data_IF_554973535606
#
_entry.id   IF_554973535606
#
_cell.length_a   1.000
_cell.length_b   1.000
_cell.length_c   1.000
_cell.angle_alpha   90.00
_cell.angle_beta   90.00
_cell.angle_gamma   90.00
#
_symmetry.space_group_name_H-M   'P 1'
#
loop_
_entity.id
_entity.type
_entity.pdbx_description
1 polymer ?
#
# COMPACT_ATOMS: atom_id res chain seq x y z
N UNK A 1 38.20 31.41 -34.94
CA UNK A 1 37.57 32.61 -34.02
C UNK A 1 37.27 31.47 -32.69
N UNK A 2 37.20 31.75 -31.59
CA UNK A 2 35.90 31.12 -30.41
C UNK A 2 34.92 31.58 -30.14
N UNK A 3 34.37 31.55 -29.98
CA UNK A 3 33.93 30.29 -28.66
C UNK A 3 32.13 30.12 -28.50
N UNK A 4 31.94 29.05 -27.88
CA UNK A 4 32.29 28.33 -26.65
C UNK A 4 30.77 28.18 -25.95
N UNK A 5 29.85 27.82 -25.61
CA UNK A 5 29.48 26.31 -24.99
C UNK A 5 27.87 25.87 -24.06
N UNK A 6 27.42 24.89 -24.69
CA UNK A 6 26.74 24.30 -22.88
C UNK A 6 25.93 23.61 -23.48
N UNK A 7 26.70 21.72 -23.67
CA UNK A 7 26.35 20.85 -22.63
C UNK A 7 24.76 20.43 -23.16
N UNK A 8 24.54 19.26 -23.58
CA UNK A 8 25.13 17.83 -23.13
C UNK A 8 24.28 17.01 -22.29
N UNK A 9 23.52 16.46 -22.52
CA UNK A 9 22.49 15.03 -22.05
C UNK A 9 22.86 14.43 -23.89
N UNK A 10 23.43 13.75 -23.96
CA UNK A 10 23.82 12.58 -24.63
C UNK A 10 22.75 10.94 -24.40
N UNK A 11 21.98 10.98 -24.97
CA UNK A 11 21.13 9.40 -24.79
C UNK A 11 22.07 8.76 -25.17
N UNK A 12 22.82 8.11 -24.00
CA UNK A 12 23.44 6.46 -24.43
C UNK A 12 21.93 6.15 -25.23
N UNK A 13 21.93 5.85 -26.45
CA UNK A 13 21.47 4.20 -27.04
C UNK A 13 21.89 3.04 -26.06
N UNK A 14 21.00 2.69 -25.53
CA UNK A 14 21.20 1.34 -25.68
C UNK A 14 20.62 0.01 -26.27
N UNK A 15 21.30 0.12 -27.45
CA UNK A 15 21.30 -1.01 -28.76
C UNK A 15 21.42 -1.84 -28.14
N UNK A 16 20.12 -2.67 -27.16
CA UNK A 16 19.99 -4.21 -26.82
C UNK A 16 19.68 -4.87 -28.47
N UNK A 17 20.00 -5.15 -29.34
CA UNK A 17 19.11 -5.34 -30.69
C UNK A 17 18.32 -6.84 -30.09
N UNK A 18 16.91 -6.31 -30.35
CA UNK A 18 16.27 -7.43 -30.36
C UNK A 18 16.23 -7.71 -31.53
N UNK A 19 16.27 -9.46 -31.69
CA UNK A 19 16.46 -9.67 -33.15
C UNK A 19 15.46 -9.77 -33.20
N UNK A 20 14.64 -9.58 -34.73
CA UNK A 20 13.11 -9.49 -34.35
C UNK A 20 13.32 -10.49 -35.71
N UNK A 21 14.11 -11.95 -35.76
CA UNK A 21 13.11 -13.10 -36.37
C UNK A 21 12.27 -13.67 -36.42
N UNK A 22 11.14 -13.13 -37.31
CA UNK A 22 10.14 -13.49 -37.81
C UNK A 22 9.22 -14.62 -36.49
N UNK A 23 9.05 -13.92 -34.85
CA UNK A 23 8.53 -14.87 -34.58
C UNK A 23 6.67 -14.28 -34.32
N UNK A 24 5.93 -14.54 -34.94
CA UNK A 24 4.21 -13.52 -34.73
C UNK A 24 4.91 -14.00 -33.15
N UNK A 25 4.30 -13.11 -32.53
CA UNK A 25 3.74 -12.37 -31.33
C UNK A 25 2.18 -12.38 -31.56
N UNK A 26 2.07 -14.12 -31.10
CA UNK A 26 0.66 -14.92 -30.82
C UNK A 26 0.24 -13.62 -29.76
N UNK A 27 -0.44 -12.69 -29.29
CA UNK A 27 -1.09 -11.94 -28.38
C UNK A 27 -1.82 -12.95 -27.63
N UNK A 28 -1.78 -14.54 -26.76
CA UNK A 28 -2.93 -14.93 -26.42
C UNK A 28 -3.62 -14.23 -25.90
N UNK A 29 -4.48 -14.14 -26.40
CA UNK A 29 -6.51 -13.38 -25.95
C UNK A 29 -6.44 -14.51 -24.75
N UNK A 30 -5.59 -14.66 -24.10
CA UNK A 30 -6.11 -15.18 -22.80
C UNK A 30 -7.28 -14.16 -21.96
N UNK A 31 -8.54 -14.58 -22.02
CA UNK A 31 -9.61 -13.71 -21.96
C UNK A 31 -9.36 -14.31 -19.67
N UNK A 32 -8.38 -13.54 -19.26
CA UNK A 32 -7.97 -13.42 -18.09
C UNK A 32 -9.23 -13.38 -17.16
N UNK A 33 -9.60 -14.61 -16.62
CA UNK A 33 -10.84 -14.88 -15.75
C UNK A 33 -10.61 -13.59 -14.44
N UNK A 34 -11.12 -12.63 -13.95
CA UNK A 34 -11.05 -11.68 -13.01
C UNK A 34 -10.88 -12.75 -11.79
N UNK A 35 -9.66 -12.94 -10.96
CA UNK A 35 -9.26 -13.24 -9.71
C UNK A 35 -9.95 -12.88 -8.64
N UNK A 36 -11.18 -13.96 -8.46
CA UNK A 36 -12.00 -13.60 -7.09
C UNK A 36 -11.33 -13.14 -6.07
N UNK A 37 -10.37 -13.50 -5.80
CA UNK A 37 -9.09 -13.49 -4.73
C UNK A 37 -8.37 -12.20 -4.95
N UNK A 38 -8.34 -11.64 -5.88
CA UNK A 38 -7.73 -10.45 -5.71
C UNK A 38 -7.98 -9.20 -5.07
N UNK A 39 -7.54 -8.63 -3.48
CA UNK A 39 -7.92 -7.99 -3.32
C UNK A 39 -7.24 -6.40 -3.71
N UNK A 40 -8.75 -5.90 -4.39
CA UNK A 40 -7.86 -4.56 -4.75
C UNK A 40 -7.58 -3.81 -3.44
N UNK A 41 -7.62 -3.90 -2.48
CA UNK A 41 -7.28 -3.45 -1.01
C UNK A 41 -5.68 -3.36 -1.02
N UNK A 42 -5.05 -2.81 -0.20
CA UNK A 42 -3.75 -2.75 0.71
C UNK A 42 -3.38 -1.78 0.31
N UNK A 43 -2.72 -0.67 0.97
CA UNK A 43 -1.73 0.68 1.26
C UNK A 43 -2.87 1.99 1.17
N UNK A 44 -3.79 1.81 1.56
CA UNK A 44 -4.50 2.96 1.93
C UNK A 44 -4.24 3.13 3.07
N UNK A 45 -3.35 4.93 3.80
CA UNK A 45 -3.68 5.21 5.08
C UNK A 45 -4.98 5.35 5.67
N UNK A 46 -6.06 5.24 5.20
CA UNK A 46 -6.89 5.06 6.20
C UNK A 46 -8.22 3.70 5.75
N UNK A 47 -8.11 2.80 6.93
CA UNK A 47 -8.88 1.55 6.74
C UNK A 47 -10.26 1.95 6.53
N UNK A 48 -11.27 2.35 6.53
CA UNK A 48 -12.27 2.95 6.01
C UNK A 48 -12.23 2.84 4.38
N UNK A 49 -11.93 3.69 4.02
CA UNK A 49 -11.67 4.31 2.92
C UNK A 49 -11.15 3.10 1.99
N UNK A 50 -10.19 2.13 2.27
CA UNK A 50 -9.39 1.02 2.03
C UNK A 50 -10.67 -0.27 2.24
N UNK A 51 -11.57 -0.14 2.67
CA UNK A 51 -12.67 -1.56 2.95
C UNK A 51 -13.43 -1.08 1.83
N UNK A 52 -14.11 0.07 2.14
CA UNK A 52 -14.97 0.67 0.75
C UNK A 52 -14.49 0.90 -0.35
N UNK A 53 -13.09 0.40 -0.90
CA UNK A 53 -12.62 0.46 -2.30
C UNK A 53 -13.71 -0.21 -3.20
N UNK A 54 -14.04 -1.50 -3.12
CA UNK A 54 -14.77 -1.81 -3.93
C UNK A 54 -15.94 -1.31 -4.24
N UNK A 55 -16.37 -1.03 -3.44
CA UNK A 55 -18.26 -0.41 -3.18
C UNK A 55 -18.06 0.96 -4.31
N UNK A 56 -16.78 2.13 -3.98
CA UNK A 56 -16.24 3.06 -4.73
C UNK A 56 -16.09 2.60 -6.47
N UNK A 57 -15.44 1.58 -6.41
CA UNK A 57 -15.00 1.11 -7.95
C UNK A 57 -16.49 0.69 -8.78
N UNK A 58 -17.31 0.38 -7.60
CA UNK A 58 -18.98 0.08 -8.47
C UNK A 58 -19.86 0.72 -8.31
N UNK A 59 -19.52 2.03 -7.43
CA UNK A 59 -20.61 3.64 -8.01
C UNK A 59 -20.09 4.28 -9.07
N UNK A 60 -18.76 3.98 -9.87
CA UNK A 60 -17.92 4.68 -10.72
C UNK A 60 -17.97 3.74 -11.47
N UNK A 61 -18.24 2.32 -12.29
CA UNK A 61 -19.12 1.73 -13.08
C UNK A 61 -20.27 2.10 -12.94
N UNK A 62 -21.18 1.93 -12.18
CA UNK A 62 -23.07 2.27 -12.10
C UNK A 62 -23.30 3.98 -12.64
N UNK A 63 -22.53 4.63 -12.36
CA UNK A 63 -22.97 6.31 -12.94
C UNK A 63 -22.29 6.31 -14.75
N UNK A 64 -21.71 4.83 -15.45
CA UNK A 64 -21.96 4.92 -16.79
C UNK A 64 -22.39 3.13 -16.81
N UNK A 65 -23.87 2.71 -16.61
CA UNK A 65 -24.33 2.19 -16.61
C UNK A 65 -25.40 2.66 -17.28
N UNK A 66 -26.02 2.42 -18.44
CA UNK A 66 -27.05 2.73 -18.96
C UNK A 66 -28.88 1.90 -19.10
N UNK A 67 -28.55 0.65 -18.57
CA UNK A 67 -29.35 -0.44 -18.42
C UNK A 67 -28.74 -1.47 -17.81
N UNK A 68 -29.45 -2.24 -16.60
CA UNK A 68 -28.72 -2.73 -15.77
C UNK A 68 -30.68 -3.75 -15.61
N UNK A 69 -30.45 -5.40 -15.95
CA UNK A 69 -31.22 -6.04 -16.48
C UNK A 69 -31.97 -6.78 -14.95
N UNK A 70 -31.01 -7.03 -13.93
CA UNK A 70 -31.33 -7.63 -12.57
C UNK A 70 -31.44 -6.97 -11.57
N UNK A 71 -31.75 -6.08 -11.22
CA UNK A 71 -31.00 -4.61 -10.30
C UNK A 71 -31.98 -5.39 -8.88
N UNK A 72 -32.39 -6.35 -8.63
CA UNK A 72 -32.93 -7.03 -7.53
C UNK A 72 -31.70 -8.01 -6.98
N UNK A 73 -30.77 -8.88 -7.93
CA UNK A 73 -29.34 -9.46 -7.57
C UNK A 73 -28.75 -8.42 -7.61
N UNK A 74 -28.32 -7.30 -7.95
CA UNK A 74 -27.22 -6.32 -7.97
C UNK A 74 -27.39 -5.52 -6.39
N UNK A 75 -28.98 -5.43 -5.90
CA UNK A 75 -29.24 -4.87 -4.72
C UNK A 75 -28.98 -5.88 -3.46
N UNK A 76 -29.03 -7.12 -3.33
CA UNK A 76 -29.05 -8.35 -2.99
C UNK A 76 -27.19 -8.10 -2.47
N UNK A 77 -26.44 -8.39 -3.46
CA UNK A 77 -25.00 -8.17 -3.87
C UNK A 77 -24.12 -7.01 -3.01
N UNK A 78 -24.65 -5.72 -3.38
CA UNK A 78 -24.44 -4.85 -2.54
C UNK A 78 -24.58 -4.84 -1.27
N UNK A 79 -25.98 -4.74 -0.68
CA UNK A 79 -26.60 -5.42 0.84
C UNK A 79 -25.28 -6.58 1.22
N UNK A 80 -25.39 -7.49 0.60
CA UNK A 80 -24.46 -8.14 1.10
C UNK A 80 -22.84 -7.95 1.36
N UNK A 81 -21.94 -7.36 0.35
CA UNK A 81 -21.21 -6.64 0.31
C UNK A 81 -20.87 -5.40 1.57
N UNK A 82 -21.72 -4.49 2.08
CA UNK A 82 -22.00 -3.41 3.00
C UNK A 82 -22.02 -4.10 4.36
N UNK A 83 -22.65 -5.33 4.24
CA UNK A 83 -22.60 -6.09 5.57
C UNK A 83 -21.08 -6.45 5.42
N UNK A 84 -20.27 -7.53 4.76
CA UNK A 84 -19.41 -8.32 5.08
C UNK A 84 -18.16 -6.71 5.44
N UNK A 85 -18.56 -5.45 4.60
CA UNK A 85 -17.48 -4.58 5.22
C UNK A 85 -17.67 -3.53 6.46
N UNK A 86 -18.46 -4.01 6.88
CA UNK A 86 -19.34 -3.60 8.40
C UNK A 86 -19.08 -4.15 8.95
N UNK A 87 -18.86 -5.78 9.24
CA UNK A 87 -18.28 -6.98 10.19
C UNK A 87 -17.18 -6.70 10.20
N UNK A 88 -15.90 -6.26 8.84
CA UNK A 88 -14.60 -5.96 8.86
C UNK A 88 -14.23 -4.72 9.50
N UNK A 89 -15.19 -4.22 9.21
CA UNK A 89 -14.70 -2.14 9.92
C UNK A 89 -14.97 -2.85 11.37
N UNK A 90 -16.19 -3.32 12.10
CA UNK A 90 -15.91 -3.49 13.80
C UNK A 90 -14.82 -4.13 14.28
N UNK A 91 -14.35 -5.03 13.73
CA UNK A 91 -13.18 -5.84 14.42
C UNK A 91 -12.20 -4.23 14.42
N UNK A 92 -12.30 -3.69 13.95
CA UNK A 92 -11.69 -1.91 14.06
C UNK A 92 -11.83 -1.56 15.41
N UNK A 93 -10.81 -0.57 16.22
CA UNK A 93 -10.81 0.72 17.06
C UNK A 93 -11.79 1.40 16.83
N UNK A 94 -12.97 1.46 16.41
CA UNK A 94 -14.04 2.46 16.22
C UNK A 94 -15.06 2.41 16.63
N UNK A 95 -15.37 3.98 17.00
CA UNK A 95 -16.68 4.09 18.04
C UNK A 95 -17.80 3.66 17.14
N UNK A 96 -19.33 3.71 17.85
CA UNK A 96 -20.18 2.69 17.46
C UNK A 96 -20.94 3.92 16.36
N UNK A 97 -20.36 5.42 17.06
CA UNK A 97 -21.05 6.85 16.67
C UNK A 97 -20.21 7.02 14.95
N UNK A 98 -19.12 6.66 14.83
CA UNK A 98 -17.80 6.48 13.71
C UNK A 98 -18.37 5.79 12.55
N UNK A 99 -18.63 4.02 13.21
CA UNK A 99 -19.33 3.05 12.14
C UNK A 99 -20.07 3.44 12.14
N UNK A 100 -21.60 4.20 12.80
CA UNK A 100 -22.78 4.24 11.73
C UNK A 100 -22.81 5.22 10.98
N UNK A 101 -21.80 6.63 10.95
CA UNK A 101 -21.55 7.50 10.59
C UNK A 101 -21.18 7.03 8.69
N UNK A 102 -20.61 6.00 8.99
CA UNK A 102 -19.64 4.84 7.87
C UNK A 102 -20.40 4.25 7.07
N UNK A 103 -21.10 3.49 7.71
CA UNK A 103 -22.45 2.81 7.00
C UNK A 103 -23.28 3.95 6.14
N UNK A 104 -23.63 4.54 7.08
CA UNK A 104 -24.92 5.79 6.67
C UNK A 104 -24.19 6.29 4.90
N UNK A 105 -22.87 7.04 5.14
CA UNK A 105 -22.38 7.57 4.43
C UNK A 105 -22.46 6.93 3.29
N UNK A 106 -22.02 5.43 3.17
CA UNK A 106 -22.33 4.79 1.96
C UNK A 106 -23.27 4.21 1.63
N UNK A 107 -24.27 4.20 2.25
CA UNK A 107 -25.23 3.63 1.78
C UNK A 107 -26.02 4.36 0.93
N UNK A 108 -25.91 5.98 1.28
CA UNK A 108 -26.33 7.16 0.66
C UNK A 108 -25.75 7.29 -0.60
N UNK A 109 -24.38 6.89 -0.64
CA UNK A 109 -23.76 7.04 -1.80
C UNK A 109 -24.33 6.22 -3.21
N UNK A 110 -24.62 5.15 -2.41
CA UNK A 110 -24.87 4.33 -3.50
C UNK A 110 -26.01 3.88 -3.96
N UNK A 111 -27.11 4.90 -2.81
CA UNK A 111 -28.76 5.18 -2.94
C UNK A 111 -28.69 6.30 -4.20
N UNK A 112 -27.80 7.15 -3.91
CA UNK A 112 -28.18 8.41 -5.10
C UNK A 112 -27.59 8.30 -6.25
N UNK A 113 -26.61 7.44 -6.55
CA UNK A 113 -25.87 6.85 -7.80
C UNK A 113 -26.79 6.28 -8.39
N UNK A 114 -27.57 5.26 -7.90
CA UNK A 114 -28.79 4.58 -8.22
C UNK A 114 -29.52 5.15 -9.19
N UNK A 115 -30.07 5.70 -7.88
CA UNK A 115 -31.45 6.99 -8.07
C UNK A 115 -31.55 7.88 -9.54
N UNK A 116 -29.90 8.31 -9.66
CA UNK A 116 -29.64 9.16 -10.74
C UNK A 116 -29.91 8.16 -12.30
N UNK A 117 -29.32 6.49 -12.02
CA UNK A 117 -30.02 6.08 -13.35
C UNK A 117 -31.57 6.01 -13.44
N UNK A 118 -31.94 5.54 -14.68
CA UNK A 118 -33.34 5.73 -15.24
C UNK A 118 -33.95 4.34 -14.98
N UNK A 119 -33.05 3.10 -14.96
CA UNK A 119 -33.36 1.93 -14.42
C UNK A 119 -33.26 1.95 -12.90
N UNK A 120 -32.46 2.58 -12.19
CA UNK A 120 -32.73 2.46 -10.56
C UNK A 120 -34.18 2.84 -10.48
N UNK A 121 -34.23 4.55 -10.40
CA UNK A 121 -35.93 4.84 -10.30
C UNK A 121 -37.19 3.73 -10.49
N UNK A 122 -37.14 3.38 -11.72
CA UNK A 122 -38.28 2.57 -12.21
C UNK A 122 -38.22 1.27 -11.00
N UNK A 123 -36.92 0.86 -10.67
CA UNK A 123 -36.84 -0.65 -10.16
C UNK A 123 -37.34 -0.39 -8.49
N UNK A 124 -37.11 -1.91 -8.17
CA UNK A 124 -37.27 -2.12 -6.17
C UNK A 124 -36.76 -1.03 -5.75
N UNK A 125 -35.32 -0.66 -6.18
CA UNK A 125 -34.85 0.20 -5.58
C UNK A 125 -34.96 1.70 -4.84
N UNK A 126 -36.13 2.05 -5.68
CA UNK A 126 -36.54 3.21 -5.25
C UNK A 126 -38.02 2.99 -4.02
N UNK A 127 -38.36 1.61 -3.83
CA UNK A 127 -39.12 1.61 -2.75
C UNK A 127 -38.61 1.17 -1.76
N UNK A 128 -37.33 0.59 -1.54
CA UNK A 128 -36.54 0.48 -0.97
C UNK A 128 -35.37 0.22 -0.70
N UNK A 129 -34.82 1.36 -0.33
CA UNK A 129 -33.60 1.94 -0.65
C UNK A 129 -32.40 1.38 0.38
N UNK A 130 -31.44 1.12 0.43
CA UNK A 130 -29.97 0.67 1.40
C UNK A 130 -29.94 1.80 2.22
N UNK A 131 -30.35 2.81 2.45
CA UNK A 131 -30.56 3.45 3.45
C UNK A 131 -31.92 3.01 4.54
N UNK A 132 -32.91 2.92 3.98
CA UNK A 132 -33.98 2.87 4.31
C UNK A 132 -33.77 0.85 5.13
N UNK A 133 -33.48 0.24 4.14
CA UNK A 133 -33.28 -0.93 4.82
C UNK A 133 -32.50 -0.84 6.20
N UNK A 134 -31.24 -0.26 5.84
CA UNK A 134 -29.82 -0.27 7.36
C UNK A 134 -30.50 0.69 8.07
N UNK A 135 -30.87 1.63 8.03
CA UNK A 135 -30.61 2.76 8.80
C UNK A 135 -32.72 3.27 9.19
N UNK A 136 -33.31 2.82 8.17
CA UNK A 136 -35.21 3.11 8.58
C UNK A 136 -35.21 4.24 7.94
N UNK A 137 -34.73 5.23 7.08
CA UNK A 137 -34.55 6.51 6.54
C UNK A 137 -34.37 6.53 5.40
N UNK A 138 -35.25 7.26 4.59
CA UNK A 138 -36.02 7.44 3.36
C UNK A 138 -35.09 8.28 2.67
N UNK A 139 -34.83 9.79 3.69
CA UNK A 139 -34.30 10.73 2.99
C UNK A 139 -32.94 11.25 4.07
N UNK A 140 -32.27 10.83 3.66
CA UNK A 140 -30.63 11.06 4.49
C UNK A 140 -29.81 12.09 3.84
N UNK A 141 -30.10 13.09 2.68
CA UNK A 141 -29.18 14.00 2.62
C UNK A 141 -28.79 15.27 3.37
N UNK A 142 -29.69 15.07 4.41
CA UNK A 142 -29.47 16.03 4.78
C UNK A 142 -28.62 15.55 6.38
N UNK A 143 -29.01 15.20 7.15
CA UNK A 143 -28.66 14.16 8.28
C UNK A 143 -27.29 13.75 7.72
N UNK A 144 -26.82 13.32 6.67
CA UNK A 144 -25.19 12.96 6.27
C UNK A 144 -24.56 14.70 6.68
N UNK A 145 -24.65 16.06 6.31
CA UNK A 145 -24.05 17.19 6.53
C UNK A 145 -24.15 17.46 7.82
N UNK A 146 -25.43 16.93 8.68
CA UNK A 146 -25.43 17.25 10.08
C UNK A 146 -24.43 16.46 10.88
N UNK A 147 -24.27 15.25 10.79
CA UNK A 147 -23.22 14.37 11.27
C UNK A 147 -21.95 14.83 11.08
N UNK A 148 -21.38 15.19 9.86
CA UNK A 148 -19.60 15.53 9.20
C UNK A 148 -19.58 17.04 9.80
N UNK A 149 -21.14 18.29 10.33
CA UNK A 149 -20.40 18.80 11.06
C UNK A 149 -20.42 18.55 12.29
N UNK A 150 -21.08 17.92 13.00
CA UNK A 150 -20.90 17.63 14.12
C UNK A 150 -19.68 16.99 14.43
N UNK A 151 -19.02 16.19 13.61
CA UNK A 151 -17.42 15.97 13.93
C UNK A 151 -16.31 16.39 13.18
N UNK A 152 -16.57 17.90 12.72
CA UNK A 152 -15.81 18.71 12.40
C UNK A 152 -14.45 19.57 13.74
N UNK A 153 -15.39 19.95 14.65
CA UNK A 153 -15.06 20.32 15.48
C UNK A 153 -13.73 19.19 16.34
N UNK A 154 -13.90 17.92 16.31
CA UNK A 154 -13.06 17.17 16.73
C UNK A 154 -12.37 16.11 15.59
N UNK A 155 -12.16 17.25 14.57
CA UNK A 155 -11.49 16.18 13.13
C UNK A 155 -10.53 15.14 13.31
N UNK A 156 -9.74 16.14 14.67
CA UNK A 156 -8.57 14.84 14.42
C UNK A 156 -8.71 13.63 15.34
N UNK A 157 -9.94 13.55 16.17
CA UNK A 157 -10.34 12.24 16.38
C UNK A 157 -11.60 11.21 15.35
N UNK A 158 -12.15 12.24 14.71
CA UNK A 158 -12.72 11.65 13.43
C UNK A 158 -12.15 11.69 11.91
N UNK A 159 -10.82 11.93 12.18
CA UNK A 159 -10.31 11.77 10.75
C UNK A 159 -10.21 10.82 9.74
N UNK A 160 -10.88 9.69 10.25
CA UNK A 160 -10.89 8.40 8.77
C UNK A 160 -12.53 8.51 8.67
N UNK A 161 -13.53 8.50 9.27
CA UNK A 161 -14.62 8.86 8.63
C UNK A 161 -14.68 10.03 8.19
N UNK A 162 -14.24 11.22 8.76
CA UNK A 162 -14.36 12.59 7.98
C UNK A 162 -13.75 12.63 6.20
N UNK A 163 -12.58 11.76 6.50
CA UNK A 163 -11.60 11.53 4.94
C UNK A 163 -12.78 10.65 3.91
N UNK A 164 -13.27 9.62 4.67
CA UNK A 164 -14.04 8.58 3.65
C UNK A 164 -15.89 9.63 3.59
N UNK A 165 -15.93 10.47 4.48
CA UNK A 165 -17.00 11.56 4.04
C UNK A 165 -16.69 12.59 2.37
N UNK A 166 -15.42 12.29 3.37
CA UNK A 166 -15.09 13.14 1.96
C UNK A 166 -14.43 12.98 0.78
N UNK A 167 -14.47 11.85 0.51
CA UNK A 167 -14.67 10.75 -0.53
C UNK A 167 -15.39 10.17 -0.94
N UNK A 168 -16.65 10.05 -0.35
CA UNK A 168 -18.00 10.41 -1.11
C UNK A 168 -18.60 11.40 -1.62
N UNK A 169 -18.11 12.86 -0.98
CA UNK A 169 -18.64 14.11 -1.55
C UNK A 169 -17.90 13.99 -3.56
N UNK A 170 -16.52 13.48 -3.15
CA UNK A 170 -15.73 14.00 -4.42
C UNK A 170 -16.09 12.59 -5.76
N UNK A 171 -16.36 11.60 -5.02
CA UNK A 171 -17.31 10.71 -5.60
C UNK A 171 -18.80 10.84 -6.33
N UNK A 172 -19.22 12.42 -5.46
CA UNK A 172 -20.07 13.25 -6.55
C UNK A 172 -21.65 12.76 -5.38
N UNK A 173 -21.39 12.28 -4.44
CA UNK A 173 -22.83 12.77 -3.59
C UNK A 173 -23.06 14.40 -3.21
N UNK A 174 -24.15 14.66 -3.68
CA UNK A 174 -24.61 15.97 -3.51
C UNK A 174 -26.02 15.85 -2.59
N UNK A 175 -26.28 14.64 -1.87
CA UNK A 175 -27.29 14.82 -0.74
C UNK A 175 -28.40 16.23 -0.98
N UNK A 176 -28.85 17.12 -0.10
CA UNK A 176 -29.28 17.90 0.12
C UNK A 176 -28.70 18.83 -1.40
N UNK A 177 -28.17 19.51 -1.39
CA UNK A 177 -27.30 20.33 -2.36
C UNK A 177 -28.09 20.05 -3.88
N UNK A 178 -28.25 18.47 -4.17
CA UNK A 178 -28.99 18.06 -5.36
C UNK A 178 -29.71 18.66 -6.11
N UNK A 179 -30.31 19.29 -5.47
CA UNK A 179 -32.12 20.16 -6.14
C UNK A 179 -31.90 21.60 -5.90
N UNK A 180 -30.95 21.94 -5.84
CA UNK A 180 -30.59 23.46 -5.84
C UNK A 180 -29.95 23.92 -7.28
N UNK A 181 -30.18 25.09 -7.56
CA UNK A 181 -29.58 25.41 -8.56
C UNK A 181 -27.78 25.89 -8.53
N UNK A 182 -27.77 26.37 -7.54
CA UNK A 182 -26.09 27.01 -6.92
C UNK A 182 -25.88 25.30 -6.11
N UNK A 183 -26.57 24.43 -6.29
CA UNK A 183 -25.83 23.34 -5.21
C UNK A 183 -24.35 22.97 -5.47
N UNK A 184 -24.09 22.74 -6.74
CA UNK A 184 -22.41 21.92 -7.08
C UNK A 184 -21.39 23.12 -6.61
N UNK A 185 -21.78 24.31 -6.50
CA UNK A 185 -20.94 25.34 -5.82
C UNK A 185 -21.18 25.41 -4.07
N UNK A 186 -21.93 24.95 -3.62
CA UNK A 186 -21.96 24.61 -2.12
C UNK A 186 -21.02 23.43 -1.89
N UNK A 187 -21.23 22.59 -2.57
CA UNK A 187 -20.43 21.46 -2.34
C UNK A 187 -18.89 21.64 -2.92
N UNK A 188 -18.93 22.46 -3.63
CA UNK A 188 -17.04 22.62 -3.99
C UNK A 188 -16.37 23.53 -2.57
N UNK A 189 -17.88 24.09 -2.29
CA UNK A 189 -16.69 25.16 -1.05
C UNK A 189 -16.49 23.87 0.33
N UNK A 190 -18.04 22.95 0.46
CA UNK A 190 -17.21 22.24 1.23
C UNK A 190 -16.41 21.18 1.44
N UNK A 191 -16.30 20.76 0.01
CA UNK A 191 -15.11 19.92 -0.13
C UNK A 191 -13.83 20.66 -0.15
N UNK A 192 -13.25 21.74 -0.31
CA UNK A 192 -12.51 22.56 -0.16
C UNK A 192 -12.14 22.77 1.46
N UNK A 193 -12.76 23.43 2.19
CA UNK A 193 -13.11 23.57 3.64
C UNK A 193 -12.68 21.84 4.49
N UNK A 194 -12.81 21.13 3.86
CA UNK A 194 -12.90 19.55 4.34
C UNK A 194 -11.59 19.42 4.10
N UNK A 195 -10.73 19.75 2.74
CA UNK A 195 -9.55 18.91 2.17
C UNK A 195 -8.74 20.03 3.28
N UNK A 196 -9.05 21.49 2.90
CA UNK A 196 -8.05 22.23 3.79
C UNK A 196 -8.18 21.60 5.51
N UNK A 197 -8.92 21.35 6.23
CA UNK A 197 -8.91 20.84 7.99
C UNK A 197 -8.52 19.68 7.34
N UNK A 198 -8.22 18.30 6.71
CA UNK A 198 -7.83 17.11 6.35
C UNK A 198 -6.06 17.06 6.38
N UNK A 199 -5.86 18.01 5.57
CA UNK A 199 -4.55 17.86 4.66
C UNK A 199 -3.57 18.08 5.65
N UNK A 200 -3.57 18.77 6.75
CA UNK A 200 -2.35 19.18 7.92
C UNK A 200 -2.55 17.49 8.63
N UNK A 201 -3.71 16.81 8.79
CA UNK A 201 -3.89 15.82 9.66
C UNK A 201 -2.99 14.21 8.97
N UNK A 202 -2.59 14.49 7.82
CA UNK A 202 -2.12 13.59 7.16
C UNK A 202 -0.72 13.23 7.52
N UNK A 203 0.00 14.39 8.05
CA UNK A 203 1.40 14.60 7.89
C UNK A 203 2.16 15.12 6.83
N UNK A 204 3.04 14.63 6.10
CA UNK A 204 4.00 15.66 5.24
C UNK A 204 3.70 14.60 3.95
N UNK A 205 4.03 15.41 2.69
CA UNK A 205 3.60 14.60 1.78
C UNK A 205 5.04 14.08 1.48
N UNK A 206 4.60 12.35 1.11
CA UNK A 206 6.10 12.14 0.39
C UNK A 206 6.35 12.53 -0.67
N UNK A 207 7.69 12.94 -0.64
CA UNK A 207 8.28 13.40 -2.06
C UNK A 207 8.36 12.63 -3.49
N UNK A 208 8.11 11.38 -2.93
CA UNK A 208 8.05 10.17 -4.08
C UNK A 208 7.29 9.48 -3.95
N UNK A 209 6.21 9.52 -4.87
CA UNK A 209 5.30 8.76 -4.86
C UNK A 209 4.96 7.01 -4.78
N UNK A 210 6.38 6.42 -4.98
CA UNK A 210 6.81 4.94 -5.00
C UNK A 210 8.00 4.91 -5.17
N UNK A 211 8.54 4.12 -3.83
CA UNK A 211 9.99 3.72 -3.89
C UNK A 211 9.84 2.05 -4.13
N UNK A 212 9.80 1.70 -5.54
CA UNK A 212 9.87 0.71 -6.14
C UNK A 212 10.65 -0.36 -5.88
N UNK A 213 11.97 0.10 -4.80
CA UNK A 213 13.25 -0.81 -4.75
C UNK A 213 13.17 -0.90 -2.77
N UNK A 214 12.54 -0.28 -2.41
CA UNK A 214 12.42 -1.24 -0.28
C UNK A 214 12.01 -2.06 -0.71
N UNK A 215 10.88 -3.51 -1.70
CA UNK A 215 10.40 -4.20 -1.30
C UNK A 215 11.59 -5.57 -2.18
N UNK A 216 12.18 -4.48 -2.97
CA UNK A 216 12.94 -5.24 -3.78
C UNK A 216 14.47 -5.73 -2.96
N UNK A 217 14.07 -7.44 -2.74
CA UNK A 217 15.53 -8.01 -1.20
C UNK A 217 16.45 -7.52 -2.41
N UNK A 218 17.69 -6.52 -2.32
CA UNK A 218 18.89 -6.47 -3.34
C UNK A 218 19.57 -8.03 -3.24
N UNK A 219 19.67 -8.57 -5.02
CA UNK A 219 20.19 -9.28 -5.65
C UNK A 219 21.51 -9.62 -5.21
N UNK A 220 22.13 -8.71 -4.73
CA UNK A 220 23.51 -8.67 -3.98
C UNK A 220 23.65 -8.83 -2.27
N UNK A 221 23.28 -9.45 -1.80
CA UNK A 221 23.38 -10.37 -0.64
C UNK A 221 24.57 -11.56 -0.71
N UNK A 222 25.18 -11.21 -2.05
CA UNK A 222 26.87 -11.89 -1.58
C UNK A 222 27.18 -11.64 0.00
N UNK A 223 27.36 -12.65 0.73
CA UNK A 223 27.70 -12.70 1.69
C UNK A 223 29.24 -12.15 1.49
N UNK A 224 29.38 -11.23 2.03
CA UNK A 224 30.66 -10.34 2.27
C UNK A 224 31.87 -10.84 3.22
N UNK A 225 31.88 -12.48 3.36
CA UNK A 225 32.90 -13.05 4.18
C UNK A 225 33.71 -13.77 2.78
N UNK A 226 34.61 -13.39 1.73
CA UNK A 226 35.27 -13.68 1.67
C UNK A 226 36.43 -13.86 2.66
N UNK A 227 36.87 -14.31 3.19
CA UNK A 227 38.06 -14.87 4.08
C UNK A 227 39.57 -14.75 3.34
N UNK A 228 40.56 -13.95 3.51
CA UNK A 228 41.68 -13.66 2.57
C UNK A 228 42.10 -14.96 2.46
N UNK A 229 42.87 -15.07 0.88
CA UNK A 229 42.72 -15.96 1.18
C UNK A 229 44.33 -16.47 1.55
N UNK A 230 44.98 -15.37 2.00
CA UNK A 230 46.11 -15.77 2.95
C UNK A 230 45.82 -16.62 4.56
N UNK A 231 44.69 -16.40 4.59
CA UNK A 231 44.59 -17.04 6.01
C UNK A 231 45.17 -18.50 6.09
N UNK A 232 44.79 -19.73 5.52
CA UNK A 232 45.85 -20.77 5.42
C UNK A 232 47.47 -21.25 5.38
N UNK A 233 47.71 -19.89 4.68
CA UNK A 233 49.13 -19.65 4.89
C UNK A 233 49.76 -18.97 6.21
N UNK A 234 48.91 -17.89 6.73
CA UNK A 234 49.23 -17.31 7.92
C UNK A 234 49.03 -18.70 8.94
N UNK A 235 48.34 -19.09 9.16
CA UNK A 235 47.90 -20.80 10.08
C UNK A 235 49.09 -21.61 9.76
N UNK A 236 49.54 -21.84 8.33
CA UNK A 236 50.13 -23.21 8.31
C UNK A 236 51.62 -22.05 9.34
N UNK A 237 52.11 -21.21 8.68
CA UNK A 237 53.11 -20.39 9.07
C UNK A 237 53.16 -20.58 10.69
N UNK A 238 52.03 -20.20 11.30
CA UNK A 238 51.98 -20.41 12.82
C UNK A 238 52.41 -22.06 12.95
N UNK A 239 52.72 -22.66 12.93
CA UNK A 239 51.71 -24.26 13.17
C UNK A 239 53.62 -24.42 12.95
N UNK A 240 54.03 -23.95 11.53
CA UNK A 240 55.15 -24.32 11.66
C UNK A 240 56.55 -23.28 12.57
N UNK A 241 56.47 -21.99 13.04
CA UNK A 241 57.21 -21.74 14.22
C UNK A 241 56.67 -22.32 15.54
N UNK A 242 55.82 -22.63 15.83
CA UNK A 242 55.16 -23.28 17.35
C UNK A 242 56.10 -24.52 17.05
N UNK A 243 55.87 -25.64 15.85
CA UNK A 243 57.14 -26.72 16.26
C UNK A 243 58.36 -26.50 16.05
N UNK A 244 59.17 -25.57 15.22
CA UNK A 244 60.35 -25.19 14.95
C UNK A 244 60.96 -25.32 16.65
N UNK A 245 60.05 -23.78 17.61
CA UNK A 245 60.29 -23.83 18.48
C UNK A 245 60.40 -24.74 19.86
N UNK A 246 59.59 -25.76 19.43
CA UNK A 246 59.34 -26.50 20.55
C UNK A 246 60.54 -27.89 19.89
N UNK A 247 61.09 -28.11 19.07
CA UNK A 247 62.38 -28.61 18.12
C UNK A 247 63.51 -28.32 19.13
N UNK A 248 63.64 -26.89 18.78
CA UNK A 248 64.83 -26.49 19.24
C UNK A 248 65.34 -26.15 21.13
N UNK A 249 64.22 -26.44 21.62
CA UNK A 249 63.85 -26.51 22.87
C UNK A 249 64.59 -27.64 23.07
N UNK A 250 64.12 -28.72 22.79
CA UNK A 250 63.99 -30.29 22.56
C UNK A 250 65.66 -30.21 22.18
N UNK A 251 66.29 -30.37 21.63
CA UNK A 251 67.74 -30.27 21.21
C UNK A 251 68.57 -29.61 21.88
N UNK A 252 68.21 -28.03 22.41
CA UNK A 252 69.15 -27.59 23.31
C UNK A 252 68.93 -28.29 24.86
N UNK A 253 68.41 -28.61 25.62
CA UNK A 253 68.22 -29.33 26.27
C UNK A 253 69.05 -30.87 26.46
N UNK A 254 69.16 -31.72 25.40
CA UNK A 254 70.03 -32.65 25.14
C UNK A 254 70.97 -32.12 24.55
N UNK A 255 71.10 -31.25 24.24
CA UNK A 255 72.92 -30.43 24.05
C UNK A 255 73.63 -30.52 25.04
N UNK A 256 72.77 -29.66 26.36
CA UNK A 256 73.37 -29.38 27.29
C UNK A 256 73.22 -31.01 28.80
N UNK A 257 72.39 -32.17 28.49
CA UNK A 257 72.97 -33.06 28.79
C UNK A 257 74.18 -33.62 28.68
N UNK A 258 74.57 -33.37 27.35
CA UNK A 258 76.01 -34.20 26.63
C UNK A 258 76.86 -33.69 27.43
N UNK A 259 76.69 -32.10 27.26
CA UNK A 259 77.74 -30.76 27.71
C UNK A 259 78.32 -31.30 29.47
N UNK A 260 77.36 -31.33 30.54
CA UNK A 260 76.86 -31.27 31.59
C UNK A 260 77.50 -33.06 31.70
N UNK A 261 77.50 -33.89 31.02
CA UNK A 261 78.15 -35.47 31.22
C UNK A 261 79.96 -35.13 30.66
N UNK A 262 79.82 -34.48 29.74
CA UNK A 262 81.44 -34.55 29.43
C UNK A 262 82.07 -33.34 30.49
N UNK A 263 81.55 -32.05 31.05
CA UNK A 263 82.06 -31.62 32.59
C UNK A 263 82.17 -32.44 33.57
N UNK A 264 81.40 -33.15 33.62
CA UNK A 264 81.63 -34.34 34.82
C UNK A 264 82.64 -35.37 34.85
N UNK A 265 83.05 -35.57 33.56
CA UNK A 265 84.22 -36.56 33.02
C UNK A 265 85.13 -36.36 33.15
N UNK A 266 85.51 -34.64 32.88
CA UNK A 266 86.81 -34.01 33.12
C UNK A 266 87.21 -33.36 34.75
N UNK A 267 86.22 -33.88 35.59
CA UNK A 267 86.37 -33.38 36.98
C UNK A 267 86.30 -34.69 37.69
N UNK A 268 86.63 -35.40 36.84
CA UNK A 268 87.24 -37.10 37.58
C UNK A 268 88.51 -37.38 37.44
#
# INVERSE_FOLDING_TARGET
MNKETLDSWRHEDVSGAIDVSGESITVSNRTYLADPEYDIRGVAWNPLCDAATPLIGLVIRLRRLDHHHDVPALYQSVSNQITAIMEEVRQLDYDAGMLKAYSYSLCLLVDEVVMRTTWGRLSTWSARSLLSQFHGETRGGEKFFTIMNNMIPEAARYQHVLEFMYQCLISGLKGKYGAHAKGDDEIRKIIDQLHGLLRPLRGETPKRLTDPLTNVAPRNYRIKRAWPLWTPWAMAAVVLTVAYTIYSIRLNTITQQVLVSLERMLHL
#
